data_IF_378420669961
#
_entry.id   IF_378420669961
#
_cell.length_a   1.000
_cell.length_b   1.000
_cell.length_c   1.000
_cell.angle_alpha   90.00
_cell.angle_beta   90.00
_cell.angle_gamma   90.00
#
_symmetry.space_group_name_H-M   'P 1'
#
loop_
_entity.id
_entity.type
_entity.pdbx_description
1 polymer ?
#
# COMPACT_ATOMS: atom_id res chain seq x y z
N UNK A 1 -11.29 22.61 10.71
CA UNK A 1 -10.53 22.29 9.83
C UNK A 1 -10.39 20.82 9.78
N UNK A 2 -10.38 20.16 8.85
CA UNK A 2 -10.53 18.66 9.13
C UNK A 2 -8.72 18.36 9.14
N UNK A 3 -8.59 17.25 9.99
CA UNK A 3 -7.10 16.87 9.83
C UNK A 3 -6.38 17.06 8.24
N UNK A 4 -5.23 16.96 8.30
CA UNK A 4 -4.80 17.20 6.98
C UNK A 4 -4.53 15.30 6.88
N UNK A 5 -5.07 15.01 5.90
CA UNK A 5 -4.47 13.85 4.49
C UNK A 5 -3.23 13.70 4.45
N UNK A 6 -2.46 12.92 5.42
CA UNK A 6 -0.76 12.63 4.98
C UNK A 6 -0.57 11.94 5.54
N UNK A 7 1.01 11.37 5.07
CA UNK A 7 1.91 10.00 5.58
C UNK A 7 3.29 10.97 5.97
N UNK A 8 3.88 10.62 7.81
CA UNK A 8 4.44 11.45 7.98
C UNK A 8 5.25 10.10 8.11
N UNK A 9 6.83 10.60 9.02
CA UNK A 9 7.75 9.82 9.49
C UNK A 9 7.15 8.87 10.92
N UNK A 10 6.06 9.37 10.75
CA UNK A 10 5.58 8.37 13.25
C UNK A 10 4.53 7.65 12.20
N UNK A 11 4.33 7.48 10.64
CA UNK A 11 3.66 6.39 10.28
C UNK A 11 4.26 5.51 10.17
N UNK A 12 5.42 5.16 9.83
CA UNK A 12 6.51 4.37 9.47
C UNK A 12 6.86 3.46 10.60
N UNK A 13 6.65 2.29 10.29
CA UNK A 13 6.79 1.28 11.62
C UNK A 13 8.12 0.96 11.71
N UNK A 14 8.85 0.54 12.54
CA UNK A 14 10.64 0.49 12.85
C UNK A 14 10.45 -1.17 12.36
N UNK A 15 11.84 -1.19 11.37
CA UNK A 15 12.18 -2.49 10.48
C UNK A 15 11.85 -3.34 11.53
N UNK A 16 12.21 -3.57 12.49
CA UNK A 16 12.16 -4.84 13.50
C UNK A 16 10.66 -5.65 13.41
N UNK A 17 10.08 -4.47 14.02
CA UNK A 17 8.65 -5.00 14.02
C UNK A 17 7.68 -5.06 12.33
N UNK A 18 8.41 -4.37 11.64
CA UNK A 18 7.64 -4.79 10.30
C UNK A 18 7.99 -6.24 9.81
N UNK A 19 9.30 -6.90 9.91
CA UNK A 19 9.79 -8.01 8.98
C UNK A 19 8.97 -8.90 9.92
N UNK A 20 8.56 -8.69 11.14
CA UNK A 20 7.04 -9.87 11.73
C UNK A 20 6.09 -9.66 11.13
N UNK A 21 5.43 -9.15 11.13
CA UNK A 21 4.25 -8.56 9.95
C UNK A 21 4.05 -8.75 9.16
N UNK A 22 5.15 -8.53 8.26
CA UNK A 22 5.75 -8.45 6.49
C UNK A 22 4.48 -9.55 5.99
N UNK A 23 4.85 -10.88 6.41
CA UNK A 23 4.37 -11.76 5.47
C UNK A 23 2.31 -11.67 5.20
N UNK A 24 1.87 -11.34 6.08
CA UNK A 24 0.61 -11.12 6.51
C UNK A 24 0.32 -10.08 5.86
N UNK A 25 0.48 -9.06 5.95
CA UNK A 25 0.62 -7.11 5.71
C UNK A 25 0.76 -7.75 3.42
N UNK A 26 1.83 -8.20 3.57
CA UNK A 26 2.29 -8.31 1.75
C UNK A 26 0.77 -9.10 1.32
N UNK A 27 0.53 -9.99 2.21
CA UNK A 27 -1.22 -11.15 1.49
C UNK A 27 -2.20 -10.63 1.24
N UNK A 28 -2.25 -9.28 2.87
CA UNK A 28 -3.75 -7.89 2.66
C UNK A 28 -3.68 -7.28 1.57
N UNK A 29 -2.08 -6.58 1.20
CA UNK A 29 -2.33 -5.27 0.14
C UNK A 29 -2.24 -6.04 -1.04
N UNK A 30 -1.48 -7.55 -1.16
CA UNK A 30 -1.82 -7.92 -2.77
C UNK A 30 -3.44 -8.29 -2.84
N UNK A 31 -4.16 -8.79 -2.03
CA UNK A 31 -5.48 -8.92 -2.04
C UNK A 31 -6.18 -7.04 -2.69
N UNK A 32 -5.45 -6.51 -1.99
CA UNK A 32 -6.43 -4.81 -2.07
C UNK A 32 -5.95 -4.10 -3.19
N UNK A 33 -4.60 -4.40 -3.84
CA UNK A 33 -3.53 -4.04 -5.41
C UNK A 33 -4.45 -5.05 -6.38
N UNK A 34 -4.73 -6.14 -6.20
CA UNK A 34 -5.52 -6.73 -7.18
C UNK A 34 -6.88 -6.07 -7.48
N UNK A 35 -7.47 -5.01 -7.28
CA UNK A 35 -8.77 -4.58 -7.69
C UNK A 35 -8.72 -3.06 -8.40
N UNK A 36 -7.73 -2.50 -7.67
CA UNK A 36 -6.87 -1.35 -8.37
C UNK A 36 -6.21 -1.43 -9.78
N UNK A 37 -5.65 -2.43 -10.16
CA UNK A 37 -5.10 -2.54 -11.75
C UNK A 37 -6.10 -2.18 -12.54
N UNK A 38 -5.54 -1.35 -13.57
CA UNK A 38 -6.21 -1.61 -15.03
C UNK A 38 -5.33 -1.76 -15.76
N UNK A 39 -5.04 -2.79 -16.56
CA UNK A 39 -4.40 -3.23 -17.93
C UNK A 39 -4.56 -2.36 -19.28
N UNK A 40 -3.47 -1.76 -19.26
CA UNK A 40 -3.71 -0.84 -20.93
C UNK A 40 -3.13 -1.85 -22.12
N UNK A 41 -3.61 -2.50 -22.62
CA UNK A 41 -2.75 -3.51 -24.34
C UNK A 41 -1.86 -4.52 -22.89
N UNK A 42 -0.50 -5.22 -23.93
CA UNK A 42 -0.27 -5.78 -22.92
C UNK A 42 1.04 -5.65 -22.46
N UNK A 43 1.78 -4.13 -22.48
CA UNK A 43 2.58 -3.92 -21.67
C UNK A 43 2.59 -2.67 -20.56
N UNK A 44 1.00 -2.08 -20.27
CA UNK A 44 1.17 -1.35 -19.53
C UNK A 44 0.10 -1.63 -18.71
N UNK A 45 0.25 -0.99 -17.17
CA UNK A 45 -0.72 -1.38 -16.30
C UNK A 45 -0.63 -0.59 -15.11
N UNK A 46 -1.88 0.38 -15.58
CA UNK A 46 -2.18 1.29 -14.15
C UNK A 46 -2.34 0.81 -12.88
N UNK A 47 -1.79 1.57 -11.43
CA UNK A 47 -1.88 1.32 -10.42
C UNK A 47 -2.73 1.92 -9.80
N UNK A 48 -3.93 2.00 -9.07
CA UNK A 48 -4.33 3.33 -8.53
C UNK A 48 -4.27 3.22 -7.16
N UNK A 49 -3.59 4.20 -6.71
CA UNK A 49 -2.75 3.76 -5.19
C UNK A 49 -3.73 4.56 -3.94
N UNK A 50 -3.78 4.21 -3.06
CA UNK A 50 -4.69 4.84 -1.71
C UNK A 50 -3.39 4.72 -0.99
N UNK A 51 -3.79 5.80 0.61
CA UNK A 51 -2.92 5.41 1.58
C UNK A 51 -2.98 3.69 2.12
N UNK A 52 -3.60 2.84 2.13
CA UNK A 52 -3.13 1.32 2.26
C UNK A 52 -2.26 0.90 1.36
N UNK A 53 -2.64 1.28 0.04
CA UNK A 53 -1.33 0.52 -0.60
C UNK A 53 0.28 0.97 -0.71
N UNK A 54 0.09 2.38 -0.39
CA UNK A 54 1.52 3.47 -0.19
C UNK A 54 2.27 2.67 1.29
N UNK A 55 1.17 2.16 2.64
CA UNK A 55 1.93 1.54 3.92
C UNK A 55 1.49 0.14 3.70
N UNK A 56 2.44 -0.46 3.41
CA UNK A 56 2.38 -1.53 2.92
C UNK A 56 3.33 -2.25 3.29
#
# INVERSE_FOLDING_TARGET
MPAKHEITNDDIMARDDYIAVRPARKREITAIKKNRRVSVGPDATFYFESYDTMLH
#
